data_IF_129192090246
#
_entry.id   IF_129192090246
#
_cell.length_a   1.000
_cell.length_b   1.000
_cell.length_c   1.000
_cell.angle_alpha   90.00
_cell.angle_beta   90.00
_cell.angle_gamma   90.00
#
_symmetry.space_group_name_H-M   'P 1'
#
loop_
_entity.id
_entity.type
_entity.pdbx_description
1 polymer ?
#
# COMPACT_ATOMS: atom_id res chain seq x y z
N UNK A 1 29.25 11.34 -85.98
CA UNK A 1 29.27 9.78 -84.53
C UNK A 1 29.00 10.24 -83.65
N UNK A 2 30.51 11.47 -83.68
CA UNK A 2 30.79 12.27 -81.76
C UNK A 2 29.29 13.09 -81.18
N UNK A 3 28.31 13.42 -81.84
CA UNK A 3 27.52 14.13 -81.19
C UNK A 3 26.32 13.34 -80.40
N UNK A 4 26.11 12.56 -81.26
CA UNK A 4 25.05 10.98 -80.59
C UNK A 4 25.52 10.61 -79.77
N UNK A 5 26.96 10.24 -79.64
CA UNK A 5 27.64 9.38 -78.94
C UNK A 5 27.02 10.60 -77.02
N UNK A 6 27.54 12.14 -77.03
CA UNK A 6 27.41 12.49 -76.33
C UNK A 6 26.33 12.75 -75.83
N UNK A 7 25.06 12.97 -76.53
CA UNK A 7 23.88 13.45 -76.04
C UNK A 7 22.95 11.56 -75.54
N UNK A 8 23.51 10.41 -75.79
CA UNK A 8 23.05 9.20 -75.28
C UNK A 8 23.56 9.12 -74.00
N UNK A 9 25.40 9.70 -73.57
CA UNK A 9 25.54 10.23 -72.21
C UNK A 9 25.00 10.75 -71.43
N UNK A 10 24.30 11.81 -71.56
CA UNK A 10 23.81 12.76 -71.42
C UNK A 10 22.45 12.13 -70.61
N UNK A 11 21.91 11.37 -71.67
CA UNK A 11 20.21 10.96 -71.40
C UNK A 11 20.20 9.98 -70.42
N UNK A 12 21.40 8.96 -70.58
CA UNK A 12 21.91 8.10 -69.24
C UNK A 12 22.01 8.97 -67.94
N UNK A 13 23.27 10.09 -67.49
CA UNK A 13 23.01 10.62 -66.96
C UNK A 13 21.83 11.51 -66.35
N UNK A 14 21.04 12.03 -66.59
CA UNK A 14 19.91 12.30 -66.31
C UNK A 14 18.76 11.19 -65.75
N UNK A 15 18.57 10.32 -66.22
CA UNK A 15 17.74 8.94 -66.11
C UNK A 15 18.57 8.76 -64.43
N UNK A 16 19.94 8.76 -65.07
CA UNK A 16 20.38 8.12 -62.93
C UNK A 16 20.27 9.32 -61.93
N UNK A 17 20.17 10.04 -62.29
CA UNK A 17 20.28 11.65 -61.85
C UNK A 17 18.58 11.63 -60.78
N UNK A 18 17.66 11.51 -61.50
CA UNK A 18 16.41 11.40 -61.71
C UNK A 18 15.64 10.10 -60.23
N UNK A 19 16.39 8.75 -60.78
CA UNK A 19 16.38 7.94 -60.13
C UNK A 19 16.97 7.93 -58.81
N UNK A 20 17.43 8.72 -58.58
CA UNK A 20 18.74 8.96 -57.17
C UNK A 20 17.55 9.96 -56.86
N UNK A 21 17.01 10.98 -57.12
CA UNK A 21 16.08 12.28 -56.26
C UNK A 21 14.98 11.44 -55.78
N UNK A 22 14.39 10.57 -56.54
CA UNK A 22 13.22 9.86 -56.58
C UNK A 22 13.42 8.89 -55.00
N UNK A 23 14.67 8.56 -55.20
CA UNK A 23 15.32 7.61 -54.08
C UNK A 23 15.34 8.26 -52.52
N UNK A 24 15.51 9.23 -52.75
CA UNK A 24 15.62 10.30 -51.71
C UNK A 24 14.80 10.31 -50.90
N UNK A 25 13.68 11.13 -52.08
CA UNK A 25 12.41 12.16 -51.59
C UNK A 25 11.74 10.56 -50.78
N UNK A 26 11.69 8.89 -51.54
CA UNK A 26 11.27 8.40 -50.87
C UNK A 26 12.19 7.91 -49.58
N UNK A 27 12.87 7.94 -48.69
CA UNK A 27 13.80 7.64 -47.79
C UNK A 27 13.71 8.69 -46.82
N UNK A 28 13.26 10.18 -47.38
CA UNK A 28 13.10 10.75 -46.23
C UNK A 28 11.46 10.87 -46.29
N UNK A 29 10.77 10.12 -46.60
CA UNK A 29 9.31 10.15 -46.82
C UNK A 29 8.96 9.42 -45.65
N UNK A 30 9.81 8.24 -45.79
CA UNK A 30 9.96 6.80 -44.95
C UNK A 30 10.49 7.53 -43.64
N UNK A 31 11.09 8.02 -43.18
CA UNK A 31 11.58 8.33 -42.35
C UNK A 31 10.99 9.07 -40.89
N UNK A 32 10.04 10.37 -42.13
CA UNK A 32 9.35 11.02 -41.50
C UNK A 32 7.81 10.36 -41.17
N UNK A 33 7.63 9.31 -41.50
CA UNK A 33 6.41 8.80 -41.66
C UNK A 33 6.91 7.76 -40.19
N UNK A 34 8.34 7.47 -40.09
CA UNK A 34 8.62 6.59 -39.01
C UNK A 34 8.60 7.38 -37.61
N UNK A 35 9.04 8.65 -37.44
CA UNK A 35 9.09 9.43 -36.28
C UNK A 35 7.65 9.53 -36.27
N UNK A 36 6.39 10.24 -36.97
CA UNK A 36 5.25 10.16 -36.75
C UNK A 36 4.76 8.73 -36.09
N UNK A 37 4.62 7.73 -36.71
CA UNK A 37 4.10 6.66 -35.90
C UNK A 37 4.51 6.53 -34.62
N UNK A 38 5.85 6.38 -34.38
CA UNK A 38 6.48 6.76 -32.35
C UNK A 38 5.96 7.63 -31.89
N UNK A 39 5.59 8.46 -32.18
CA UNK A 39 5.04 9.59 -31.67
C UNK A 39 3.44 9.46 -31.19
N UNK A 40 2.53 9.33 -32.81
CA UNK A 40 1.23 8.88 -32.66
C UNK A 40 1.56 7.21 -31.62
N UNK A 41 2.25 6.42 -31.22
CA UNK A 41 2.06 5.41 -30.20
C UNK A 41 2.26 5.85 -29.03
N UNK A 42 2.65 6.87 -28.61
CA UNK A 42 2.31 7.63 -27.38
C UNK A 42 1.87 8.25 -26.85
N UNK A 43 0.77 8.96 -27.77
CA UNK A 43 -0.64 9.79 -27.45
C UNK A 43 -1.88 8.63 -26.68
N UNK A 44 -1.95 7.40 -26.42
CA UNK A 44 -2.82 6.54 -26.10
C UNK A 44 -2.19 6.42 -24.71
N UNK A 45 -1.08 6.48 -24.13
CA UNK A 45 -0.21 6.35 -23.07
C UNK A 45 -0.38 7.33 -22.26
N UNK A 46 -0.11 8.77 -23.09
CA UNK A 46 -0.13 9.94 -22.42
C UNK A 46 -1.80 9.97 -21.96
N UNK A 47 -2.98 10.04 -22.86
CA UNK A 47 -4.55 10.17 -22.58
C UNK A 47 -4.58 8.80 -21.40
N UNK A 48 -4.31 7.77 -21.01
CA UNK A 48 -4.53 6.80 -19.80
C UNK A 48 -3.95 7.45 -18.54
N UNK A 49 -2.65 8.14 -18.87
CA UNK A 49 -2.02 8.96 -17.54
C UNK A 49 -2.84 9.91 -17.07
N UNK A 50 -3.25 11.09 -18.14
CA UNK A 50 -3.87 11.68 -17.75
C UNK A 50 -5.40 11.28 -17.10
N UNK A 51 -6.05 10.12 -17.61
CA UNK A 51 -7.13 9.77 -17.14
C UNK A 51 -7.07 8.96 -15.46
N UNK A 52 -5.88 8.22 -15.35
CA UNK A 52 -5.80 8.17 -13.88
C UNK A 52 -5.12 9.80 -12.91
N UNK A 53 -5.05 11.08 -13.46
CA UNK A 53 -4.63 11.78 -13.15
C UNK A 53 -5.83 12.42 -12.31
N UNK A 54 -6.81 12.20 -13.58
CA UNK A 54 -8.06 12.85 -12.85
C UNK A 54 -8.22 12.45 -11.51
N UNK A 55 -8.73 10.89 -11.80
CA UNK A 55 -9.09 10.00 -10.37
C UNK A 55 -8.53 10.27 -9.36
N UNK A 56 -7.46 10.28 -9.23
CA UNK A 56 -6.20 10.47 -7.98
C UNK A 56 -7.03 12.23 -7.32
N UNK A 57 -7.20 12.87 -8.70
CA UNK A 57 -7.36 14.45 -7.92
C UNK A 57 -8.87 14.54 -7.56
N UNK A 58 -9.29 13.63 -7.81
CA UNK A 58 -11.30 13.72 -7.00
C UNK A 58 -11.07 12.79 -6.00
N UNK A 59 -10.34 11.75 -5.84
CA UNK A 59 -10.00 11.03 -4.83
C UNK A 59 -9.31 11.98 -3.41
N UNK A 60 -8.21 12.70 -3.85
CA UNK A 60 -7.76 13.98 -2.81
C UNK A 60 -8.33 14.68 -2.69
N UNK A 61 -9.81 14.92 -3.23
CA UNK A 61 -10.45 15.97 -2.78
C UNK A 61 -10.95 15.68 -1.98
N UNK A 62 -11.56 14.07 -2.09
CA UNK A 62 -12.48 13.17 -0.88
C UNK A 62 -11.95 13.15 0.47
N UNK A 63 -10.32 13.43 0.52
CA UNK A 63 -9.39 12.60 1.18
C UNK A 63 -9.61 14.00 2.23
N UNK A 64 -9.55 15.28 1.51
CA UNK A 64 -9.50 16.29 2.34
C UNK A 64 -10.56 17.13 3.39
N UNK A 65 -11.59 16.48 2.38
CA UNK A 65 -12.77 16.55 3.34
C UNK A 65 -13.20 15.57 4.54
N UNK A 66 -12.46 14.41 4.49
CA UNK A 66 -12.63 13.46 5.40
C UNK A 66 -11.42 13.71 6.70
N UNK A 67 -10.34 14.43 6.42
CA UNK A 67 -9.43 15.19 7.15
C UNK A 67 -10.20 16.00 7.82
N UNK A 68 -10.49 17.07 7.30
CA UNK A 68 -11.14 18.12 7.88
C UNK A 68 -12.64 18.14 8.80
N UNK A 69 -13.25 16.78 8.50
CA UNK A 69 -14.35 16.66 8.97
C UNK A 69 -13.30 15.79 10.67
N UNK A 70 -12.35 14.73 10.50
CA UNK A 70 -12.16 14.27 11.35
C UNK A 70 -11.56 15.56 12.51
N UNK A 71 -11.08 16.26 12.06
CA UNK A 71 -10.12 17.53 13.00
C UNK A 71 -11.20 17.85 13.55
N UNK A 72 -12.83 18.47 13.12
CA UNK A 72 -13.79 18.78 14.04
C UNK A 72 -14.33 17.59 14.87
N UNK A 73 -14.73 16.88 14.57
CA UNK A 73 -14.68 15.66 15.38
C UNK A 73 -13.65 15.25 16.39
N UNK A 74 -12.49 15.30 16.15
CA UNK A 74 -11.33 15.52 17.49
C UNK A 74 -11.53 16.66 18.19
N UNK A 75 -12.04 17.75 17.85
CA UNK A 75 -12.04 18.82 18.82
C UNK A 75 -13.21 19.15 19.65
N UNK A 76 -14.78 18.29 18.96
CA UNK A 76 -15.57 18.19 19.68
C UNK A 76 -15.60 16.98 21.16
N UNK A 77 -14.75 15.97 21.02
CA UNK A 77 -14.42 14.64 21.12
C UNK A 77 -13.41 15.27 22.50
N UNK A 78 -12.74 16.70 22.24
CA UNK A 78 -11.74 16.84 23.56
C UNK A 78 -13.04 17.96 24.21
N UNK A 79 -14.05 18.55 23.82
CA UNK A 79 -14.64 19.47 24.73
C UNK A 79 -15.62 18.44 25.71
N UNK A 80 -15.87 17.33 25.32
CA UNK A 80 -17.11 16.15 25.33
C UNK A 80 -16.23 15.75 26.81
N UNK A 81 -14.84 15.46 26.95
CA UNK A 81 -13.95 14.93 27.43
C UNK A 81 -13.78 15.97 28.86
N UNK A 82 -13.45 17.62 28.52
CA UNK A 82 -13.62 18.49 30.02
C UNK A 82 -14.83 18.19 30.33
N UNK A 83 -15.89 18.53 29.67
CA UNK A 83 -17.65 18.31 30.33
C UNK A 83 -17.34 17.07 30.76
N UNK A 84 -17.31 16.14 30.92
CA UNK A 84 -17.19 14.47 31.58
C UNK A 84 -16.86 14.72 32.57
N UNK A 85 -15.46 14.99 32.24
CA UNK A 85 -14.58 15.26 33.82
C UNK A 85 -15.32 16.17 35.06
N UNK A 86 -15.77 17.41 34.39
CA UNK A 86 -16.60 18.09 35.25
C UNK A 86 -17.97 18.01 36.21
N UNK A 87 -18.49 17.35 34.98
CA UNK A 87 -19.89 16.18 35.50
C UNK A 87 -19.76 15.35 36.55
N UNK A 88 -18.71 14.56 36.40
CA UNK A 88 -17.82 13.27 36.87
C UNK A 88 -17.25 14.26 38.51
N UNK A 89 -16.65 14.90 39.20
CA UNK A 89 -16.30 16.56 40.06
C UNK A 89 -17.51 16.43 40.53
N UNK A 90 -18.77 17.16 40.00
CA UNK A 90 -20.02 17.27 40.46
C UNK A 90 -20.75 16.14 41.45
N UNK A 91 -20.72 15.52 40.53
CA UNK A 91 -21.76 14.23 40.90
C UNK A 91 -20.57 13.32 42.17
N UNK A 92 -19.60 13.20 42.22
CA UNK A 92 -18.72 13.14 43.68
C UNK A 92 -18.73 14.03 44.84
N UNK A 93 -19.05 15.69 44.64
CA UNK A 93 -19.13 16.71 45.69
C UNK A 93 -20.67 16.27 45.78
N UNK A 94 -21.29 16.30 44.92
CA UNK A 94 -23.05 15.77 45.55
C UNK A 94 -23.02 15.25 46.40
N UNK A 95 -22.65 13.55 45.81
CA UNK A 95 -22.79 12.53 46.65
C UNK A 95 -21.98 13.20 48.13
N UNK A 96 -20.78 13.17 48.07
CA UNK A 96 -20.26 13.48 50.03
C UNK A 96 -21.17 14.78 50.56
N UNK A 97 -21.91 15.59 49.73
CA UNK A 97 -22.60 16.46 51.02
C UNK A 97 -23.86 15.58 50.99
N UNK A 98 -24.74 14.94 50.45
CA UNK A 98 -25.68 13.50 50.44
C UNK A 98 -25.19 12.89 51.80
N UNK A 99 -24.09 12.64 51.51
CA UNK A 99 -23.69 11.89 53.00
C UNK A 99 -23.81 12.32 54.17
N UNK A 100 -22.70 13.87 54.20
CA UNK A 100 -22.78 14.54 55.37
C UNK A 100 -24.32 14.56 55.76
N UNK A 101 -25.26 15.11 54.88
CA UNK A 101 -26.56 15.49 55.37
C UNK A 101 -27.27 14.12 55.78
N UNK A 102 -27.28 13.68 55.59
CA UNK A 102 -27.52 11.86 56.09
C UNK A 102 -26.70 11.70 57.80
N UNK A 103 -25.61 11.98 57.83
CA UNK A 103 -25.55 11.70 59.25
C UNK A 103 -25.45 12.88 60.21
N UNK A 104 -25.30 14.10 59.58
CA UNK A 104 -26.08 14.98 60.48
C UNK A 104 -27.06 15.30 61.13
N UNK A 105 -28.43 14.28 59.99
CA UNK A 105 -29.77 14.09 60.10
C UNK A 105 -30.11 12.64 61.24
N UNK A 106 -29.11 11.64 61.46
CA UNK A 106 -28.85 10.89 62.32
C UNK A 106 -28.33 11.64 63.57
N UNK A 107 -27.31 12.44 63.89
CA UNK A 107 -26.62 12.47 65.11
C UNK A 107 -27.75 13.68 65.80
N UNK A 108 -28.24 14.55 64.89
CA UNK A 108 -29.47 15.18 65.66
C UNK A 108 -30.76 14.66 66.24
N UNK A 109 -30.91 13.43 65.54
CA UNK A 109 -31.87 12.66 65.77
C UNK A 109 -31.71 12.20 67.43
N UNK A 110 -30.64 12.06 67.96
CA UNK A 110 -30.28 11.68 69.38
C UNK A 110 -29.81 12.43 70.30
N UNK A 111 -29.89 13.90 69.90
CA UNK A 111 -30.03 15.10 71.08
C UNK A 111 -31.40 15.57 71.54
N UNK A 112 -32.05 15.18 70.97
CA UNK A 112 -33.05 15.29 71.23
C UNK A 112 -34.07 14.30 72.16
N UNK A 113 -34.50 14.60 73.56
CA UNK A 113 -34.65 14.04 74.35
C UNK A 113 -36.44 14.50 74.39
N UNK A 114 -37.02 13.54 73.93
CA UNK A 114 -38.29 12.82 74.60
C UNK A 114 -38.92 12.16 73.41
N UNK A 115 -39.62 10.83 74.11
CA UNK A 115 -40.18 10.03 73.25
C UNK A 115 -41.60 10.65 72.80
N UNK A 116 -41.39 10.63 71.69
CA UNK A 116 -43.30 10.49 71.31
C UNK A 116 -43.46 9.72 70.14
N UNK A 117 -44.29 8.82 70.59
CA UNK A 117 -44.40 7.63 69.51
C UNK A 117 -44.98 8.03 68.21
N UNK A 118 -44.59 8.04 67.26
CA UNK A 118 -45.18 8.04 65.98
C UNK A 118 -45.01 7.00 65.14
N UNK A 119 -46.03 5.85 65.13
CA UNK A 119 -46.28 4.45 64.41
C UNK A 119 -45.95 4.99 63.12
N UNK A 120 -44.53 4.16 62.18
CA UNK A 120 -44.36 4.29 61.35
C UNK A 120 -45.18 2.76 61.17
N UNK A 121 -45.81 2.85 60.15
CA UNK A 121 -46.95 1.26 59.63
C UNK A 121 -46.11 1.33 58.54
N UNK A 122 -44.87 -0.01 58.34
CA UNK A 122 -44.24 -0.55 57.32
C UNK A 122 -45.46 -1.60 57.05
N UNK A 123 -45.63 -1.28 56.04
CA UNK A 123 -46.41 -2.80 55.18
C UNK A 123 -45.42 -3.59 54.66
N UNK A 124 -45.52 -5.09 55.74
CA UNK A 124 -44.21 -5.72 55.36
C UNK A 124 -45.25 -7.00 54.36
N UNK A 125 -44.60 -6.49 53.15
CA UNK A 125 -44.66 -7.14 51.62
C UNK A 125 -43.63 -8.46 51.95
N UNK A 126 -43.55 -9.80 52.45
CA UNK A 126 -42.90 -10.94 52.22
C UNK A 126 -42.90 -11.43 50.65
N UNK A 127 -41.47 -11.57 49.71
CA UNK A 127 -41.70 -12.96 48.99
C UNK A 127 -39.98 -13.00 48.89
N UNK A 128 -40.09 -14.35 49.73
CA UNK A 128 -38.90 -15.60 49.01
C UNK A 128 -37.59 -15.40 49.46
N UNK A 129 -36.67 -15.60 50.39
CA UNK A 129 -35.73 -16.54 51.02
C UNK A 129 -35.77 -17.16 49.65
N UNK A 130 -34.50 -17.82 49.87
CA UNK A 130 -33.96 -19.13 48.92
C UNK A 130 -31.93 -18.83 48.33
N UNK A 131 -31.91 -19.65 49.10
CA UNK A 131 -30.67 -20.11 48.77
C UNK A 131 -29.25 -19.35 48.48
N UNK A 132 -28.14 -19.10 48.95
CA UNK A 132 -26.77 -18.97 48.59
C UNK A 132 -25.80 -20.20 48.63
N UNK A 133 -26.07 -20.52 47.04
CA UNK A 133 -24.97 -21.79 47.32
C UNK A 133 -23.23 -20.75 47.32
N UNK A 134 -22.70 -21.97 47.71
CA UNK A 134 -21.09 -21.86 48.35
C UNK A 134 -20.46 -21.81 46.85
N UNK A 135 -19.68 -21.26 46.27
CA UNK A 135 -18.46 -21.58 45.69
C UNK A 135 -17.71 -20.41 45.65
N UNK A 136 -16.25 -21.10 46.16
CA UNK A 136 -15.09 -20.82 46.25
C UNK A 136 -14.65 -19.71 45.96
N UNK A 137 -14.27 -18.61 46.37
CA UNK A 137 -13.28 -17.85 45.78
C UNK A 137 -11.91 -18.13 45.40
N UNK A 138 -11.93 -18.02 44.17
CA UNK A 138 -10.20 -18.56 43.20
C UNK A 138 -10.12 -16.72 42.53
N UNK A 139 -8.63 -16.74 42.87
CA UNK A 139 -8.64 -15.43 41.98
C UNK A 139 -8.43 -15.41 40.46
N UNK A 140 -9.21 -15.50 39.78
CA UNK A 140 -9.66 -15.47 38.63
C UNK A 140 -8.35 -13.98 38.46
N UNK A 141 -7.30 -14.67 37.35
CA UNK A 141 -6.04 -14.12 36.60
C UNK A 141 -7.21 -13.58 35.44
N UNK A 142 -6.67 -11.98 35.51
CA UNK A 142 -6.94 -11.07 34.68
C UNK A 142 -6.19 -11.03 33.65
N UNK A 143 -6.71 -12.58 32.81
CA UNK A 143 -5.64 -12.94 31.47
C UNK A 143 -6.34 -11.43 30.69
N UNK A 144 -5.33 -10.89 29.85
CA UNK A 144 -5.78 -10.06 28.88
C UNK A 144 -6.36 -11.32 27.76
N UNK A 145 -7.52 -11.01 27.39
CA UNK A 145 -9.15 -11.28 26.98
C UNK A 145 -8.68 -10.47 25.70
N UNK A 146 -7.85 -10.55 25.01
CA UNK A 146 -8.09 -9.81 23.23
C UNK A 146 -9.14 -9.76 22.98
N UNK A 147 -10.21 -8.56 22.93
CA UNK A 147 -11.43 -8.36 22.67
C UNK A 147 -11.81 -9.32 21.10
N UNK A 148 -12.76 -9.85 20.75
CA UNK A 148 -13.13 -10.71 19.52
C UNK A 148 -12.94 -9.84 18.55
N UNK A 149 -13.10 -8.50 18.82
CA UNK A 149 -12.67 -7.49 17.56
C UNK A 149 -11.07 -7.14 17.04
N UNK A 150 -10.25 -7.85 18.31
CA UNK A 150 -8.53 -7.42 18.35
C UNK A 150 -8.27 -8.84 17.73
N UNK A 151 -9.11 -10.02 17.41
CA UNK A 151 -8.93 -11.20 16.78
C UNK A 151 -9.00 -11.44 15.79
N UNK A 152 -10.18 -10.44 15.44
CA UNK A 152 -10.54 -10.25 13.82
C UNK A 152 -9.63 -9.42 13.06
N UNK A 153 -8.93 -8.40 13.78
CA UNK A 153 -8.56 -7.34 13.11
C UNK A 153 -7.12 -7.89 12.55
N UNK A 154 -6.10 -8.28 14.02
CA UNK A 154 -5.01 -9.54 13.60
C UNK A 154 -5.43 -10.10 12.45
N UNK A 155 -5.76 -11.66 12.00
CA UNK A 155 -6.41 -12.02 11.68
C UNK A 155 -6.63 -11.22 10.15
N UNK A 156 -6.83 -10.20 10.02
CA UNK A 156 -7.70 -9.05 8.33
C UNK A 156 -5.88 -8.79 7.90
N UNK A 157 -5.41 -8.20 9.09
CA UNK A 157 -3.59 -8.24 8.93
C UNK A 157 -2.66 -9.33 8.47
N UNK A 158 -2.74 -10.96 8.92
CA UNK A 158 -2.02 -11.34 8.58
C UNK A 158 -2.58 -12.59 7.12
N UNK A 159 -4.00 -12.09 6.35
CA UNK A 159 -3.78 -12.48 5.60
C UNK A 159 -3.72 -11.50 4.44
N UNK A 160 -3.75 -10.39 4.78
CA UNK A 160 -3.39 -9.08 3.97
C UNK A 160 -1.72 -9.03 3.45
N UNK A 161 -1.10 -9.40 4.60
CA UNK A 161 0.26 -9.17 4.45
C UNK A 161 1.14 -10.43 3.54
N UNK A 162 0.39 -11.43 4.24
CA UNK A 162 0.41 -12.75 3.68
C UNK A 162 0.01 -12.39 1.74
N UNK A 163 -1.18 -11.97 1.44
CA UNK A 163 -1.49 -11.68 0.00
C UNK A 163 -0.82 -10.61 -0.64
N UNK A 164 -0.23 -9.55 0.10
CA UNK A 164 0.93 -8.78 -0.64
C UNK A 164 2.36 -9.26 -0.86
N UNK A 165 2.31 -10.39 0.17
CA UNK A 165 4.12 -10.51 -0.05
C UNK A 165 3.94 -11.44 -1.27
N UNK A 166 2.75 -12.63 -1.54
CA UNK A 166 2.87 -13.23 -2.17
C UNK A 166 2.83 -12.91 -3.71
N UNK A 167 1.85 -11.64 -4.15
CA UNK A 167 2.09 -10.79 -5.22
C UNK A 167 3.32 -10.29 -5.51
N UNK A 168 3.93 -9.27 -4.66
CA UNK A 168 5.41 -9.26 -4.96
C UNK A 168 6.35 -9.91 -5.20
N UNK A 169 6.45 -11.26 -4.47
CA UNK A 169 6.97 -12.41 -4.84
C UNK A 169 6.80 -12.85 -6.55
N UNK A 170 5.60 -12.88 -7.17
CA UNK A 170 4.88 -12.92 -8.51
C UNK A 170 5.51 -11.90 -9.32
N UNK A 171 5.52 -11.07 -8.69
CA UNK A 171 5.76 -9.93 -9.76
C UNK A 171 7.34 -9.60 -10.10
N UNK A 172 8.32 -9.88 -8.77
CA UNK A 172 9.71 -10.26 -9.30
C UNK A 172 9.81 -11.46 -9.76
N UNK A 173 9.26 -12.72 -9.66
CA UNK A 173 9.54 -13.90 -11.11
C UNK A 173 9.08 -13.54 -12.02
N UNK A 174 7.89 -12.80 -12.43
CA UNK A 174 8.00 -12.36 -13.97
C UNK A 174 8.86 -10.93 -14.53
N UNK A 175 9.42 -10.51 -13.70
CA UNK A 175 10.28 -9.97 -14.20
C UNK A 175 11.58 -10.08 -14.32
N UNK A 176 11.85 -10.94 -13.64
CA UNK A 176 13.03 -12.11 -13.58
C UNK A 176 13.19 -12.94 -14.75
N UNK A 177 11.88 -13.76 -15.02
CA UNK A 177 11.41 -14.23 -16.16
C UNK A 177 11.93 -13.14 -17.24
N UNK A 178 11.54 -11.96 -17.71
CA UNK A 178 11.49 -10.98 -18.53
C UNK A 178 13.13 -10.77 -18.92
N UNK A 179 13.87 -10.53 -17.80
CA UNK A 179 15.02 -9.98 -17.83
C UNK A 179 15.76 -11.08 -18.36
N UNK A 180 15.84 -12.20 -18.14
CA UNK A 180 16.68 -13.49 -18.42
C UNK A 180 16.36 -13.64 -19.89
N UNK A 181 14.83 -13.51 -20.42
CA UNK A 181 14.76 -13.55 -21.58
C UNK A 181 15.81 -12.29 -22.60
N UNK A 182 15.11 -11.07 -22.26
CA UNK A 182 16.13 -10.15 -22.68
C UNK A 182 17.20 -9.65 -22.98
N UNK A 183 17.96 -10.64 -21.76
CA UNK A 183 19.54 -10.91 -22.50
C UNK A 183 20.03 -12.27 -23.03
N UNK A 184 19.48 -12.94 -23.10
CA UNK A 184 19.16 -13.86 -24.36
C UNK A 184 18.92 -13.37 -25.47
N UNK A 185 18.14 -12.26 -25.69
CA UNK A 185 18.40 -12.16 -27.01
C UNK A 185 19.47 -10.85 -27.43
N UNK A 186 19.86 -10.12 -26.52
CA UNK A 186 21.25 -9.42 -26.50
C UNK A 186 22.55 -10.29 -26.85
N UNK A 187 22.49 -11.59 -26.22
CA UNK A 187 23.95 -12.35 -26.00
C UNK A 187 23.49 -13.05 -27.73
N UNK A 188 21.91 -13.71 -28.17
CA UNK A 188 22.19 -13.64 -29.41
C UNK A 188 22.26 -12.95 -30.36
N UNK A 189 22.04 -11.40 -30.00
CA UNK A 189 22.58 -10.25 -30.92
C UNK A 189 23.87 -9.57 -30.96
N UNK A 190 24.79 -9.96 -30.15
CA UNK A 190 26.19 -10.06 -29.89
C UNK A 190 26.91 -10.50 -30.76
N UNK A 191 26.43 -11.89 -30.57
CA UNK A 191 27.09 -13.09 -31.77
C UNK A 191 26.79 -13.20 -33.35
N UNK A 192 25.69 -11.78 -34.00
CA UNK A 192 25.66 -12.04 -35.15
C UNK A 192 26.20 -10.48 -35.72
N UNK A 193 27.20 -9.98 -34.43
CA UNK A 193 27.56 -8.96 -35.20
C UNK A 193 29.16 -8.85 -35.23
N UNK A 194 29.53 -9.94 -34.73
CA UNK A 194 31.06 -9.93 -34.81
C UNK A 194 31.53 -10.94 -35.87
N UNK A 195 30.49 -11.22 -37.08
CA UNK A 195 30.73 -11.95 -38.00
C UNK A 195 31.20 -11.91 -39.64
N UNK A 196 31.81 -11.07 -39.45
CA UNK A 196 32.76 -10.57 -40.70
C UNK A 196 33.82 -9.79 -40.46
N UNK A 197 35.11 -10.81 -40.83
CA UNK A 197 36.38 -10.71 -41.10
C UNK A 197 36.94 -11.64 -41.48
N UNK A 198 37.70 -12.37 -42.24
CA UNK A 198 38.23 -13.77 -42.64
C UNK A 198 39.15 -14.07 -41.87
N UNK A 199 39.43 -15.06 -41.41
CA UNK A 199 40.61 -15.87 -41.72
C UNK A 199 40.40 -17.61 -42.15
N UNK A 200 41.17 -18.25 -43.29
CA UNK A 200 40.88 -19.65 -43.58
C UNK A 200 41.72 -20.70 -42.13
N UNK A 201 41.02 -21.91 -42.30
CA UNK A 201 41.94 -22.89 -41.83
C UNK A 201 41.90 -23.54 -40.60
N UNK A 202 41.32 -24.09 -39.68
CA UNK A 202 42.12 -25.22 -38.83
C UNK A 202 40.57 -26.07 -38.31
N UNK A 203 41.23 -27.34 -38.36
CA UNK A 203 40.36 -28.79 -38.25
C UNK A 203 39.45 -29.06 -36.82
N UNK A 204 38.16 -29.93 -36.88
CA UNK A 204 37.82 -30.17 -35.51
C UNK A 204 38.16 -30.92 -34.96
N UNK A 205 38.08 -30.41 -33.41
CA UNK A 205 38.37 -31.21 -32.21
C UNK A 205 37.42 -31.09 -31.18
N UNK A 206 36.69 -31.94 -31.27
CA UNK A 206 35.99 -33.08 -29.76
C UNK A 206 35.95 -32.00 -28.64
N UNK A 207 34.45 -32.05 -28.34
CA UNK A 207 34.13 -31.97 -27.18
C UNK A 207 34.63 -32.41 -26.05
N UNK A 208 34.68 -31.28 -24.65
CA UNK A 208 34.11 -32.36 -23.35
C UNK A 208 33.27 -30.90 -22.77
N UNK A 209 32.41 -31.28 -22.45
CA UNK A 209 31.10 -31.05 -21.29
C UNK A 209 31.48 -31.28 -20.00
N UNK A 210 32.08 -29.66 -19.22
CA UNK A 210 31.92 -30.30 -17.85
C UNK A 210 30.78 -29.12 -16.88
N UNK A 211 30.36 -29.94 -16.26
CA UNK A 211 29.91 -29.20 -15.23
C UNK A 211 30.63 -28.50 -13.73
N UNK A 212 30.41 -27.68 -13.76
CA UNK A 212 30.82 -26.97 -12.97
C UNK A 212 29.69 -26.07 -11.79
N UNK A 213 29.63 -26.37 -11.11
CA UNK A 213 28.18 -25.86 -9.85
C UNK A 213 28.97 -24.89 -9.36
N UNK A 214 28.81 -23.49 -8.81
CA UNK A 214 29.42 -22.65 -8.66
C UNK A 214 28.09 -22.50 -6.83
N UNK A 215 28.94 -22.88 -5.85
CA UNK A 215 28.83 -22.46 -4.92
C UNK A 215 29.59 -20.97 -4.46
N UNK A 216 28.15 -20.41 -4.25
CA UNK A 216 28.60 -18.85 -3.67
C UNK A 216 28.39 -18.76 -2.18
N UNK A 217 29.73 -18.60 -1.55
CA UNK A 217 29.59 -18.38 0.06
C UNK A 217 29.55 -16.35 0.19
N UNK A 218 28.49 -16.39 0.83
CA UNK A 218 28.09 -14.94 1.12
C UNK A 218 28.54 -14.51 2.35
N UNK A 219 29.32 -13.25 2.70
CA UNK A 219 30.19 -12.94 3.70
C UNK A 219 29.48 -11.70 3.84
N UNK A 220 28.75 -11.25 5.18
CA UNK A 220 28.02 -10.36 5.62
C UNK A 220 29.05 -9.00 5.91
N UNK A 221 28.86 -8.16 5.79
CA UNK A 221 29.46 -6.83 6.03
C UNK A 221 28.45 -6.58 6.90
N UNK A 222 28.82 -5.93 8.33
CA UNK A 222 28.70 -5.57 9.21
C UNK A 222 28.62 -3.43 8.49
N UNK A 223 27.62 -2.52 9.30
CA UNK A 223 27.86 -1.09 9.69
C UNK A 223 28.53 -0.94 10.43
N UNK A 224 29.46 0.13 10.13
CA UNK A 224 29.89 1.21 11.05
C UNK A 224 28.94 2.14 11.60
N UNK A 225 28.69 2.57 12.98
CA UNK A 225 28.19 3.67 13.17
C UNK A 225 29.07 4.52 13.64
N UNK A 226 28.95 5.58 13.07
CA UNK A 226 29.55 7.28 13.46
C UNK A 226 28.32 7.99 13.75
#
# INVERSE_FOLDING_TARGET
MINRVRDLFFLKTDHSLRSVDKKIIEVQTRHVAIKLRKKNAEIPELKEKLLKFTEIEAENVKLRQIIKKNAKHDAENAELKIEIARLRHDTEEMKQQTQIITEVKYVCSIENTSPVEVILKISTANISSNQCDKVNSSPSNVSKQKSLKDKEMDAFLKSEFKRKVNDKIKQRNKEKKLLRESVNQNVTSSLYNNSTDNFDNIKPTKSHSEDVKTVTKCYNRTPNNI
#
